data_IF_883825186357
#
_entry.id   IF_883825186357
#
_cell.length_a   1.000
_cell.length_b   1.000
_cell.length_c   1.000
_cell.angle_alpha   90.00
_cell.angle_beta   90.00
_cell.angle_gamma   90.00
#
_symmetry.space_group_name_H-M   'P 1'
#
loop_
_entity.id
_entity.type
_entity.pdbx_description
1 polymer ?
#
# COMPACT_ATOMS: atom_id res chain seq x y z
N UNK A 1 -6.21 -9.31 -30.88
CA UNK A 1 -5.63 -10.20 -29.74
C UNK A 1 -4.67 -9.59 -29.08
N UNK A 2 -3.83 -9.03 -29.29
CA UNK A 2 -2.76 -7.86 -28.31
C UNK A 2 -3.82 -7.14 -27.58
N UNK A 3 -4.60 -6.08 -28.41
CA UNK A 3 -5.36 -4.84 -26.89
C UNK A 3 -5.96 -6.39 -25.88
N UNK A 4 -7.02 -7.28 -26.28
CA UNK A 4 -7.35 -8.14 -25.35
C UNK A 4 -6.52 -8.77 -24.12
N UNK A 5 -4.93 -9.14 -24.80
CA UNK A 5 -4.32 -9.89 -24.01
C UNK A 5 -3.67 -8.71 -22.93
N UNK A 6 -3.57 -7.32 -23.01
CA UNK A 6 -2.58 -6.22 -22.79
C UNK A 6 -4.12 -6.16 -21.76
N UNK A 7 -5.39 -6.13 -21.40
CA UNK A 7 -6.46 -6.17 -20.92
C UNK A 7 -6.57 -6.68 -20.16
N UNK A 8 -5.77 -8.32 -20.21
CA UNK A 8 -5.74 -9.18 -19.34
C UNK A 8 -4.56 -9.14 -18.19
N UNK A 9 -3.14 -8.69 -18.96
CA UNK A 9 -2.21 -8.25 -18.49
C UNK A 9 -2.32 -7.53 -17.29
N UNK A 10 -3.15 -6.35 -17.12
CA UNK A 10 -3.15 -5.02 -16.61
C UNK A 10 -4.32 -5.67 -15.59
N UNK A 11 -4.55 -6.69 -15.60
CA UNK A 11 -5.60 -7.35 -14.66
C UNK A 11 -4.87 -8.21 -13.83
N UNK A 12 -3.76 -8.51 -13.96
CA UNK A 12 -2.46 -9.51 -13.66
C UNK A 12 -1.62 -8.38 -12.39
N UNK A 13 -1.74 -6.90 -13.20
CA UNK A 13 -1.13 -6.41 -12.65
C UNK A 13 -1.73 -5.76 -11.13
N UNK A 14 -2.88 -5.27 -11.48
CA UNK A 14 -3.70 -5.01 -9.80
C UNK A 14 -3.92 -6.30 -9.17
N UNK A 15 -4.06 -7.39 -9.40
CA UNK A 15 -4.50 -8.93 -8.62
C UNK A 15 -2.85 -8.53 -7.53
N UNK A 16 -1.84 -8.51 -8.53
CA UNK A 16 -0.65 -8.84 -7.63
C UNK A 16 -0.07 -7.67 -6.71
N UNK A 17 -0.77 -5.69 -7.20
CA UNK A 17 -0.59 -4.97 -5.98
C UNK A 17 -1.49 -5.43 -4.93
N UNK A 18 -2.80 -5.61 -5.28
CA UNK A 18 -3.41 -6.13 -4.41
C UNK A 18 -3.15 -7.02 -3.54
N UNK A 19 -2.82 -7.88 -3.79
CA UNK A 19 -2.42 -9.46 -3.20
C UNK A 19 -0.85 -9.28 -2.24
N UNK A 20 -0.03 -8.50 -2.71
CA UNK A 20 1.92 -8.77 -2.54
C UNK A 20 2.12 -7.36 -2.34
N UNK A 21 1.30 -6.54 -2.22
CA UNK A 21 1.42 -5.06 -1.70
C UNK A 21 0.41 -4.63 -0.86
N UNK A 22 -0.53 -4.78 -0.87
CA UNK A 22 -1.82 -4.26 -0.10
C UNK A 22 -2.13 -5.33 1.18
N UNK A 23 -1.66 -6.69 0.79
CA UNK A 23 -2.39 -8.11 1.33
C UNK A 23 -3.37 -7.68 1.47
N UNK A 24 -3.92 -7.90 0.43
CA UNK A 24 -6.05 -7.61 0.13
C UNK A 24 -6.07 -9.10 -0.86
N UNK A 25 -6.54 -10.29 -0.64
CA UNK A 25 -6.59 -11.56 -1.36
C UNK A 25 -7.58 -11.17 -2.33
N UNK A 26 -8.17 -11.07 -3.72
CA UNK A 26 -8.61 -10.84 -4.87
C UNK A 26 -9.17 -12.26 -5.45
N UNK A 27 -10.86 -12.18 -6.09
CA UNK A 27 -11.19 -12.66 -7.18
C UNK A 27 -10.46 -12.14 -8.39
N UNK A 28 -10.39 -12.45 -9.65
CA UNK A 28 -10.51 -12.51 -10.69
C UNK A 28 -11.64 -12.67 -11.67
N UNK A 29 -12.06 -11.92 -12.32
CA UNK A 29 -13.29 -12.45 -13.28
C UNK A 29 -13.30 -11.39 -13.88
N UNK A 30 -14.29 -12.00 -15.32
CA UNK A 30 -15.21 -11.50 -16.23
C UNK A 30 -16.11 -11.12 -16.18
N UNK A 31 -16.68 -9.91 -15.91
CA UNK A 31 -18.12 -9.51 -15.64
C UNK A 31 -19.42 -9.66 -16.81
N UNK A 32 -20.33 -10.04 -16.29
CA UNK A 32 -21.50 -10.29 -17.25
C UNK A 32 -21.97 -9.44 -18.09
N UNK A 33 -22.56 -9.51 -19.17
CA UNK A 33 -23.10 -8.54 -20.39
C UNK A 33 -23.84 -7.43 -19.50
N UNK A 34 -24.72 -7.85 -18.69
CA UNK A 34 -25.40 -6.85 -17.83
C UNK A 34 -24.52 -6.02 -17.27
N UNK A 35 -23.41 -6.37 -16.41
CA UNK A 35 -22.44 -5.42 -15.74
C UNK A 35 -21.16 -4.44 -16.48
N UNK A 36 -21.11 -5.29 -17.24
CA UNK A 36 -19.85 -4.87 -18.34
C UNK A 36 -20.10 -2.52 -18.47
N UNK A 37 -18.54 -2.85 -18.69
CA UNK A 37 -18.59 -1.38 -18.95
C UNK A 37 -19.07 -1.14 -20.59
N UNK A 38 -20.14 -0.01 -20.55
CA UNK A 38 -21.17 0.76 -21.61
C UNK A 38 -19.56 0.42 -22.54
N UNK A 39 -20.28 -0.37 -24.10
CA UNK A 39 -19.03 -0.41 -25.02
C UNK A 39 -18.14 -0.73 -25.12
N UNK A 40 -17.72 -1.31 -23.84
CA UNK A 40 -16.60 -2.63 -23.77
C UNK A 40 -17.37 -4.01 -24.46
N UNK A 41 -16.71 -4.78 -25.29
CA UNK A 41 -16.43 -5.95 -25.64
C UNK A 41 -16.55 -6.67 -24.51
N UNK A 42 -15.03 -6.80 -23.64
CA UNK A 42 -15.02 -7.42 -22.36
C UNK A 42 -14.23 -6.43 -20.95
N UNK A 43 -15.38 -6.60 -20.28
CA UNK A 43 -14.38 -6.30 -18.93
C UNK A 43 -14.14 -7.15 -17.65
N UNK A 44 -12.76 -7.09 -17.20
CA UNK A 44 -12.50 -8.34 -16.69
C UNK A 44 -12.09 -7.23 -15.21
N UNK A 45 -12.45 -7.53 -14.22
CA UNK A 45 -12.14 -7.39 -12.99
C UNK A 45 -11.58 -7.75 -11.70
N UNK A 46 -10.54 -6.84 -10.47
CA UNK A 46 -10.66 -8.40 -9.37
C UNK A 46 -11.58 -7.66 -7.82
N UNK A 47 -12.35 -8.32 -7.38
CA UNK A 47 -12.54 -8.07 -6.51
C UNK A 47 -12.00 -9.18 -5.32
N UNK A 48 -12.32 -7.81 -4.44
CA UNK A 48 -12.23 -8.52 -3.07
C UNK A 48 -13.27 -8.67 -1.68
N UNK A 49 -13.05 -9.36 -0.66
CA UNK A 49 -14.31 -10.11 -0.21
C UNK A 49 -13.95 -8.84 1.26
N UNK A 50 -15.15 -8.03 1.68
CA UNK A 50 -15.30 -7.35 2.87
C UNK A 50 -15.20 -8.32 3.81
N UNK A 51 -14.92 -7.75 4.86
CA UNK A 51 -15.40 -8.15 6.08
C UNK A 51 -16.74 -8.61 6.85
N UNK A 52 -17.79 -7.73 5.89
CA UNK A 52 -19.40 -7.80 6.21
C UNK A 52 -19.89 -9.27 5.09
N UNK A 53 -18.65 -9.81 4.41
CA UNK A 53 -19.30 -10.76 3.17
C UNK A 53 -19.83 -9.75 2.52
N UNK A 54 -19.34 -9.01 1.77
CA UNK A 54 -19.76 -8.42 0.44
C UNK A 54 -18.33 -8.24 -0.68
N UNK A 55 -18.40 -8.27 -1.54
CA UNK A 55 -17.41 -8.07 -3.01
C UNK A 55 -17.33 -6.43 -3.06
N UNK A 56 -16.19 -6.22 -2.60
CA UNK A 56 -15.59 -4.71 -3.13
C UNK A 56 -15.04 -5.03 -4.34
N UNK A 57 -15.66 -4.38 -5.54
CA UNK A 57 -14.73 -3.98 -6.99
C UNK A 57 -13.86 -3.35 -7.09
N UNK A 58 -12.40 -3.92 -7.07
CA UNK A 58 -10.90 -3.47 -6.38
C UNK A 58 -10.32 -2.68 -7.63
N UNK A 59 -10.99 -3.13 -8.84
CA UNK A 59 -10.05 -2.44 -10.49
C UNK A 59 -10.97 -3.07 -11.43
N UNK A 60 -10.62 -2.66 -12.56
CA UNK A 60 -11.46 -3.33 -13.94
C UNK A 60 -10.57 -2.54 -14.91
N UNK A 61 -10.40 -3.74 -15.72
CA UNK A 61 -10.10 -3.35 -16.98
C UNK A 61 -10.64 -4.07 -18.26
N UNK A 62 -10.33 -3.42 -19.51
CA UNK A 62 -11.31 -2.83 -20.13
C UNK A 62 -10.92 -3.79 -21.70
N UNK A 63 -11.42 -4.39 -22.53
CA UNK A 63 -11.05 -4.78 -23.37
C UNK A 63 -12.39 -3.90 -24.62
N UNK A 64 -12.12 -2.16 -24.96
CA UNK A 64 -12.75 -1.93 -25.47
C UNK A 64 -13.38 -1.93 -26.93
N UNK A 65 -11.99 -2.74 -27.77
CA UNK A 65 -12.34 -3.30 -29.17
C UNK A 65 -11.93 -2.15 -30.02
N UNK A 66 -13.29 -1.69 -31.09
CA UNK A 66 -12.57 -0.60 -31.86
C UNK A 66 -14.36 0.43 -31.58
N UNK A 67 -15.07 0.16 -30.93
CA UNK A 67 -16.42 0.69 -30.49
C UNK A 67 -16.03 2.49 -30.41
N UNK A 68 -15.13 2.93 -29.02
CA UNK A 68 -14.61 4.17 -29.57
C UNK A 68 -13.85 4.30 -29.87
N UNK A 69 -13.27 3.79 -31.09
CA UNK A 69 -12.51 4.01 -31.99
C UNK A 69 -12.76 5.02 -33.32
N UNK A 70 -14.45 3.38 -33.49
CA UNK A 70 -15.39 4.41 -34.93
C UNK A 70 -16.02 5.72 -34.00
N UNK A 71 -16.29 5.80 -32.87
CA UNK A 71 -16.98 6.52 -32.16
C UNK A 71 -16.69 8.27 -32.55
N UNK A 72 -14.98 8.23 -32.25
CA UNK A 72 -14.23 8.88 -32.06
C UNK A 72 -13.40 9.38 -33.45
N UNK A 73 -13.44 8.63 -34.71
CA UNK A 73 -12.70 8.82 -35.67
C UNK A 73 -11.60 8.52 -35.24
N UNK A 74 -10.60 7.83 -34.73
CA UNK A 74 -9.39 7.16 -34.21
C UNK A 74 -8.70 6.27 -34.95
N UNK A 75 -7.84 6.71 -35.81
CA UNK A 75 -7.14 5.86 -37.01
C UNK A 75 -6.00 5.71 -36.84
N UNK A 76 -5.15 4.78 -36.98
CA UNK A 76 -3.97 4.80 -37.42
C UNK A 76 -3.81 4.57 -38.94
N UNK A 77 -2.40 4.44 -39.60
CA UNK A 77 -2.04 3.71 -40.74
C UNK A 77 -1.27 2.35 -40.61
N UNK A 78 -1.92 1.78 -41.30
CA UNK A 78 -1.19 0.37 -41.17
C UNK A 78 0.02 -0.14 -42.06
N UNK A 79 0.58 -1.32 -42.05
CA UNK A 79 1.95 -1.96 -42.90
C UNK A 79 1.63 -1.03 -44.08
N UNK A 80 0.23 -1.37 -44.90
CA UNK A 80 0.02 -1.17 -46.35
C UNK A 80 -0.11 0.62 -46.33
N UNK A 81 -0.08 1.34 -45.58
CA UNK A 81 -0.37 3.17 -45.58
C UNK A 81 -2.16 3.15 -45.89
N UNK A 82 -3.05 2.45 -45.31
CA UNK A 82 -4.15 2.49 -44.94
C UNK A 82 -5.00 2.93 -43.88
N UNK A 83 -5.46 3.61 -43.50
CA UNK A 83 -6.42 4.36 -42.05
C UNK A 83 -7.19 2.95 -41.79
N UNK A 84 -6.78 2.47 -40.23
CA UNK A 84 -7.58 1.67 -39.61
C UNK A 84 -7.80 1.96 -38.69
N UNK A 85 -9.20 1.59 -37.77
CA UNK A 85 -9.11 1.73 -36.25
C UNK A 85 -8.74 1.34 -35.71
N UNK A 86 -8.35 1.31 -34.45
CA UNK A 86 -7.52 1.19 -33.41
C UNK A 86 -8.30 0.28 -32.86
N UNK A 87 -7.18 -0.63 -31.91
CA UNK A 87 -7.96 -1.48 -31.12
C UNK A 87 -7.60 -1.29 -29.53
N UNK A 88 -8.69 -0.67 -28.90
CA UNK A 88 -8.37 0.26 -27.35
C UNK A 88 -8.82 -1.14 -26.49
N UNK A 89 -8.11 -0.37 -25.75
CA UNK A 89 -8.19 -0.68 -24.11
C UNK A 89 -8.54 0.45 -22.89
N UNK A 90 -8.97 0.12 -22.17
CA UNK A 90 -8.79 1.31 -21.05
C UNK A 90 -8.98 0.67 -19.67
N UNK A 91 -8.34 0.64 -18.68
CA UNK A 91 -7.94 0.18 -17.28
C UNK A 91 -7.42 1.18 -16.26
N UNK A 92 -7.51 0.72 -14.87
CA UNK A 92 -7.36 1.95 -13.96
C UNK A 92 -7.92 1.16 -12.86
N UNK A 93 -7.12 2.07 -11.75
CA UNK A 93 -7.20 1.88 -10.38
C UNK A 93 -8.28 3.23 -9.36
N UNK A 94 -8.41 3.06 -8.52
CA UNK A 94 -8.80 4.61 -8.04
C UNK A 94 -8.78 4.92 -6.93
N UNK A 95 -8.72 5.88 -5.96
CA UNK A 95 -8.98 5.73 -4.41
C UNK A 95 -9.53 4.86 -3.17
N UNK A 96 -10.55 4.25 -4.51
CA UNK A 96 -11.23 3.45 -4.11
C UNK A 96 -10.62 1.94 -3.23
N UNK A 97 -8.98 1.72 -4.01
CA UNK A 97 -8.21 1.30 -2.98
C UNK A 97 -7.79 1.33 -1.58
N UNK A 98 -7.79 2.77 -1.34
CA UNK A 98 -7.40 3.71 -0.10
C UNK A 98 -8.55 2.66 0.79
N UNK A 99 -9.72 2.97 0.74
CA UNK A 99 -11.05 2.56 1.10
C UNK A 99 -11.02 1.06 1.84
N UNK A 100 -10.62 0.45 0.49
CA UNK A 100 -10.29 -1.63 0.99
C UNK A 100 -9.21 -1.79 1.62
N UNK A 101 -8.05 -0.76 1.48
CA UNK A 101 -7.04 -1.07 3.02
C UNK A 101 -7.59 -0.98 3.77
N UNK A 102 -8.24 0.18 4.10
CA UNK A 102 -8.74 0.63 5.74
C UNK A 102 -9.76 -0.59 6.14
N UNK A 103 -10.82 -0.81 5.17
CA UNK A 103 -11.77 -1.80 5.45
C UNK A 103 -10.96 -2.98 5.81
N UNK A 104 -10.50 -3.80 5.59
CA UNK A 104 -9.53 -4.99 5.72
C UNK A 104 -8.64 -5.01 6.46
N UNK A 105 -7.49 -3.74 7.33
CA UNK A 105 -7.10 -4.20 7.90
C UNK A 105 -6.71 -3.11 8.77
N UNK A 106 -7.27 -1.73 9.17
CA UNK A 106 -7.57 -1.05 9.93
C UNK A 106 -8.39 -1.47 11.53
N UNK A 107 -7.96 -0.93 12.13
CA UNK A 107 -8.65 -1.44 13.58
C UNK A 107 -9.30 0.22 14.67
N UNK A 108 -10.25 -0.04 15.75
CA UNK A 108 -10.26 1.14 16.22
C UNK A 108 -9.00 2.05 16.82
N UNK A 109 -8.12 1.48 16.73
CA UNK A 109 -6.79 2.31 16.88
C UNK A 109 -6.06 3.18 16.02
N UNK A 110 -6.64 2.77 14.34
CA UNK A 110 -6.51 3.77 13.54
C UNK A 110 -5.88 2.79 12.35
N UNK A 111 -4.82 3.55 11.37
CA UNK A 111 -4.69 2.67 10.19
C UNK A 111 -3.53 1.58 10.87
N UNK A 112 -3.82 0.15 9.89
CA UNK A 112 -2.77 -0.66 9.71
C UNK A 112 -2.47 -1.03 8.63
N UNK A 113 -1.17 -0.72 8.19
CA UNK A 113 -0.53 -0.27 6.63
C UNK A 113 0.25 -1.58 6.63
N UNK A 114 -0.02 -2.37 5.47
CA UNK A 114 1.35 -3.21 4.95
C UNK A 114 2.59 -2.43 4.84
N UNK A 115 3.77 -2.90 5.30
CA UNK A 115 4.83 -2.40 4.94
C UNK A 115 5.30 -2.42 4.08
N UNK A 116 4.78 -3.03 3.06
CA UNK A 116 5.06 -2.23 1.17
C UNK A 116 4.22 -1.14 0.83
N UNK A 117 3.39 -0.90 2.08
CA UNK A 117 2.59 -0.02 1.00
C UNK A 117 2.98 1.14 2.40
N UNK A 118 3.60 1.35 3.66
CA UNK A 118 3.84 2.05 4.19
C UNK A 118 5.02 3.35 4.24
N UNK A 119 4.38 4.44 4.27
CA UNK A 119 5.60 5.99 3.75
C UNK A 119 6.96 5.65 4.60
N UNK A 120 6.45 5.42 6.35
CA UNK A 120 7.27 5.37 7.42
C UNK A 120 6.94 3.74 8.00
N UNK A 121 8.28 2.75 7.66
CA UNK A 121 8.50 1.46 7.81
C UNK A 121 8.07 1.35 9.53
N UNK A 122 9.62 1.67 9.87
CA UNK A 122 9.80 2.01 11.38
C UNK A 122 9.75 3.64 12.03
N UNK A 123 9.27 3.54 13.09
CA UNK A 123 9.39 4.97 13.49
C UNK A 123 10.21 4.32 15.16
N UNK A 124 11.42 5.38 15.36
CA UNK A 124 12.36 5.06 16.33
C UNK A 124 12.05 6.07 17.45
N UNK A 125 11.73 6.40 18.41
CA UNK A 125 11.23 7.07 19.66
C UNK A 125 11.92 6.62 20.95
N UNK A 126 13.26 7.73 20.94
CA UNK A 126 14.07 8.54 22.50
C UNK A 126 13.41 8.50 23.29
N UNK A 127 13.11 7.53 24.66
CA UNK A 127 12.55 8.40 25.88
C UNK A 127 13.91 8.75 26.69
N UNK A 128 14.21 10.25 26.69
CA UNK A 128 15.26 11.06 27.72
C UNK A 128 14.40 11.65 28.79
N UNK A 129 15.87 12.36 29.70
CA UNK A 129 15.76 13.27 30.47
C UNK A 129 16.26 13.95 30.17
N UNK A 130 17.06 14.59 29.46
CA UNK A 130 17.91 15.70 29.19
C UNK A 130 19.01 15.52 27.76
N UNK A 131 19.33 16.19 27.08
CA UNK A 131 20.29 16.26 26.17
C UNK A 131 21.52 15.28 26.18
N UNK A 132 21.66 14.89 27.56
CA UNK A 132 23.24 13.64 27.52
C UNK A 132 22.78 12.42 27.45
N UNK A 133 21.69 12.31 27.78
CA UNK A 133 20.98 11.13 27.79
C UNK A 133 20.84 11.01 26.06
N UNK A 134 19.85 11.78 25.76
CA UNK A 134 19.65 11.65 23.99
C UNK A 134 20.26 11.52 23.03
N UNK A 135 21.92 12.31 23.15
CA UNK A 135 22.96 12.03 22.67
C UNK A 135 23.34 10.09 22.53
N UNK A 136 23.40 9.76 24.06
CA UNK A 136 24.08 8.09 24.06
C UNK A 136 22.70 7.43 23.28
N UNK A 137 21.13 7.44 23.52
CA UNK A 137 20.72 6.86 23.34
C UNK A 137 20.77 6.94 21.54
N UNK A 138 20.83 8.13 20.77
CA UNK A 138 21.01 8.82 19.55
C UNK A 138 22.28 7.79 18.97
N UNK A 139 23.52 7.45 19.79
CA UNK A 139 24.57 6.82 19.10
C UNK A 139 24.34 5.70 19.47
N UNK A 140 23.72 4.98 20.13
CA UNK A 140 23.22 3.86 20.41
C UNK A 140 22.65 3.11 18.89
N UNK A 141 21.64 3.95 18.66
CA UNK A 141 20.80 3.86 17.74
C UNK A 141 20.98 3.75 16.50
N UNK A 142 21.93 4.54 16.20
CA UNK A 142 23.05 5.16 14.54
C UNK A 142 22.78 4.29 13.94
N UNK A 143 23.64 2.52 14.62
CA UNK A 143 23.88 1.15 13.53
C UNK A 143 22.62 0.78 13.36
N UNK A 144 21.54 1.03 14.09
CA UNK A 144 20.47 0.35 13.78
C UNK A 144 19.97 1.11 12.72
N UNK A 145 19.76 2.54 12.75
CA UNK A 145 18.77 3.56 11.53
C UNK A 145 20.12 2.86 10.47
N UNK A 146 20.87 2.89 10.34
CA UNK A 146 21.85 3.08 9.38
C UNK A 146 21.68 1.59 8.90
N UNK A 147 21.63 0.25 8.81
CA UNK A 147 21.27 -1.11 8.89
C UNK A 147 20.33 -1.41 8.49
N UNK A 148 19.01 -0.26 9.10
CA UNK A 148 17.75 -0.93 8.14
C UNK A 148 17.05 -0.49 6.86
N UNK A 149 18.16 1.05 6.81
CA UNK A 149 18.19 2.03 6.03
C UNK A 149 19.32 0.79 4.62
N UNK A 150 20.00 0.77 5.18
CA UNK A 150 20.65 -0.34 4.19
C UNK A 150 20.02 -1.46 3.50
N UNK A 151 18.94 -2.05 4.31
CA UNK A 151 18.34 -2.69 4.13
C UNK A 151 16.82 -2.47 3.06
N UNK A 152 16.97 -1.00 2.73
CA UNK A 152 16.18 -0.27 1.85
C UNK A 152 14.45 0.08 3.13
N UNK A 153 14.43 0.00 4.48
CA UNK A 153 13.60 0.09 4.77
C UNK A 153 13.17 1.55 5.35
N UNK A 154 12.29 1.97 4.98
CA UNK A 154 12.10 3.46 5.67
C UNK A 154 11.76 3.53 7.00
N UNK A 155 12.73 4.52 7.84
CA UNK A 155 13.14 5.06 9.36
C UNK A 155 12.51 6.39 9.32
N UNK A 156 11.83 6.65 10.86
CA UNK A 156 12.30 7.91 11.16
C UNK A 156 12.43 7.80 12.01
N UNK A 157 13.20 8.53 13.08
CA UNK A 157 13.62 9.18 14.30
C UNK A 157 13.11 10.27 14.47
N UNK A 158 12.49 9.75 15.72
CA UNK A 158 11.94 11.09 16.06
C UNK A 158 11.80 11.56 17.71
N UNK A 159 12.88 12.40 17.55
CA UNK A 159 13.68 12.88 18.49
C UNK A 159 13.06 14.17 19.32
N UNK A 160 11.76 14.86 18.67
CA UNK A 160 11.37 16.17 18.78
C UNK A 160 10.73 16.22 20.57
N UNK A 161 10.82 16.85 21.01
CA UNK A 161 10.56 17.78 22.18
C UNK A 161 8.90 18.15 22.14
N UNK A 162 8.82 18.10 21.56
CA UNK A 162 7.15 19.26 21.51
C UNK A 162 5.88 18.54 21.93
N UNK A 163 6.16 17.26 22.04
CA UNK A 163 5.50 15.72 22.22
C UNK A 163 5.88 15.47 22.94
N UNK A 164 4.81 14.48 24.42
CA UNK A 164 5.55 13.56 25.15
C UNK A 164 5.44 11.92 24.38
N UNK A 165 5.95 11.39 24.85
CA UNK A 165 6.23 9.81 24.16
C UNK A 165 4.68 9.31 24.12
N UNK A 166 3.84 9.51 25.11
CA UNK A 166 2.57 8.75 24.72
C UNK A 166 1.77 9.20 23.62
N UNK A 167 1.83 10.26 23.87
CA UNK A 167 1.49 11.04 22.26
C UNK A 167 2.21 10.72 20.98
N UNK A 168 3.13 10.61 21.08
CA UNK A 168 4.24 10.23 19.83
C UNK A 168 3.42 8.78 19.47
N UNK A 169 3.08 7.95 20.73
CA UNK A 169 2.80 6.80 20.26
C UNK A 169 1.43 6.36 19.35
N UNK A 170 0.43 7.37 20.15
CA UNK A 170 -0.97 7.20 19.78
C UNK A 170 -0.84 7.97 18.04
N UNK A 171 -0.11 8.88 17.99
CA UNK A 171 -0.20 9.06 16.49
C UNK A 171 0.61 8.84 15.37
N UNK A 172 1.78 7.70 16.14
CA UNK A 172 2.19 6.49 14.90
C UNK A 172 1.31 5.54 14.49
N UNK A 173 0.39 4.96 15.82
CA UNK A 173 -0.73 4.03 15.97
C UNK A 173 -1.70 4.15 15.30
N UNK A 174 -2.27 5.61 14.91
CA UNK A 174 -3.24 6.11 14.35
C UNK A 174 -3.05 6.25 12.81
N UNK A 175 -1.60 6.32 12.68
CA UNK A 175 -1.09 6.57 11.25
C UNK A 175 -0.50 5.27 10.24
N UNK A 176 -0.59 4.31 11.28
CA UNK A 176 -0.62 2.65 10.74
C UNK A 176 1.33 2.43 10.46
N UNK A 177 2.42 2.80 10.93
CA UNK A 177 3.24 3.02 10.88
C UNK A 177 3.58 1.15 11.43
N UNK A 178 4.26 0.37 10.79
CA UNK A 178 4.19 -1.36 11.47
C UNK A 178 4.71 -1.64 12.12
N UNK A 179 6.26 -0.94 12.63
CA UNK A 179 7.21 -1.19 13.67
C UNK A 179 7.27 -0.04 14.63
N UNK A 180 7.39 0.17 15.48
CA UNK A 180 7.55 1.23 16.74
C UNK A 180 8.97 0.35 17.25
N UNK A 181 9.54 0.83 17.66
CA UNK A 181 11.33 0.71 18.36
C UNK A 181 11.00 2.42 19.29
N UNK A 182 11.46 1.90 20.44
CA UNK A 182 11.43 2.78 21.76
C UNK A 182 13.37 2.38 22.31
N UNK A 183 14.03 3.18 22.68
CA UNK A 183 14.79 3.11 23.81
C UNK A 183 14.72 4.42 24.35
N UNK A 184 15.02 3.91 25.70
CA UNK A 184 14.68 5.03 27.20
C UNK A 184 16.18 4.61 28.06
N UNK A 185 16.19 5.03 29.49
CA UNK A 185 17.44 5.34 30.22
C UNK A 185 17.58 3.27 30.44
N UNK A 186 16.49 2.74 30.97
CA UNK A 186 16.73 1.67 31.64
C UNK A 186 17.43 0.73 30.60
N UNK A 187 16.51 0.73 28.97
CA UNK A 187 17.13 -0.35 27.88
C UNK A 187 18.79 0.33 27.66
N UNK A 188 19.12 1.44 27.29
CA UNK A 188 20.38 2.26 27.08
C UNK A 188 21.20 1.17 28.28
N UNK A 189 20.66 1.08 29.80
CA UNK A 189 21.44 0.49 30.53
C UNK A 189 21.82 -1.25 30.40
N UNK A 190 20.77 -1.61 30.07
CA UNK A 190 20.52 -3.30 29.54
C UNK A 190 21.09 -3.41 28.60
N UNK A 191 21.03 -2.78 27.44
CA UNK A 191 21.64 -2.77 25.76
C UNK A 191 20.17 -3.42 25.47
N UNK A 192 19.16 -3.26 25.38
CA UNK A 192 17.75 -3.67 24.57
C UNK A 192 17.12 -2.42 24.24
N UNK A 193 16.09 -2.98 23.51
CA UNK A 193 15.19 -1.79 22.74
C UNK A 193 13.74 -2.64 22.48
N UNK A 194 12.90 -1.58 22.94
CA UNK A 194 11.48 -2.08 22.85
C UNK A 194 11.24 -1.87 21.39
N UNK A 195 11.00 -3.25 20.94
CA UNK A 195 9.89 -3.26 19.02
C UNK A 195 8.08 -3.55 19.70
N UNK A 196 7.49 -2.59 19.26
CA UNK A 196 6.17 -2.71 18.73
C UNK A 196 5.51 -2.88 17.61
N UNK A 197 5.04 -4.32 17.22
CA UNK A 197 3.95 -4.39 15.55
C UNK A 197 3.09 -3.85 16.24
N UNK A 198 2.22 -3.04 14.79
CA UNK A 198 0.93 -2.34 14.76
C UNK A 198 -0.26 -3.29 14.45
N UNK A 199 0.78 -4.39 13.78
CA UNK A 199 -0.73 -5.24 13.40
C UNK A 199 -1.41 -6.14 14.58
N UNK A 200 -0.35 -6.44 15.57
CA UNK A 200 -0.35 -7.57 16.94
C UNK A 200 -0.75 -6.74 17.77
N UNK A 201 -0.64 -5.28 18.10
CA UNK A 201 0.34 -4.72 19.68
C UNK A 201 1.26 -5.31 20.63
N UNK A 202 1.74 -6.12 20.17
CA UNK A 202 2.47 -7.12 21.06
C UNK A 202 3.87 -6.28 21.27
N UNK A 203 4.72 -6.48 22.35
CA UNK A 203 5.60 -5.77 22.58
C UNK A 203 6.83 -6.74 22.97
N UNK A 204 8.22 -6.77 22.48
CA UNK A 204 9.21 -7.14 23.36
C UNK A 204 10.35 -6.71 23.21
N UNK A 205 10.90 -6.87 24.04
CA UNK A 205 12.69 -6.26 24.42
C UNK A 205 13.57 -7.08 24.25
N UNK A 206 14.53 -6.59 23.24
CA UNK A 206 15.47 -7.49 22.34
C UNK A 206 16.87 -6.66 23.23
#
# INVERSE_FOLDING_TARGET
EEAEAKAQEMLKVYADFAENFMGVPVLQGVKSETERFAGALNTYTIEAMMQDGKALQSGTSHFLGQNFAKSFDVTYLNKENKPEYVWATSWGVSTRLMGALIMVHSDDNGLVLPPKLAPVQVVIIPINKGDEQLQQITAKLQSVIDQLRELGISVKYDDSDNKRPGFKFADYELKGVPVRLVMGGRDLENNTIEIMRRDTLEKESV
#
